data_IF_511391161010
#
_entry.id   IF_511391161010
#
_cell.length_a   1.000
_cell.length_b   1.000
_cell.length_c   1.000
_cell.angle_alpha   90.00
_cell.angle_beta   90.00
_cell.angle_gamma   90.00
#
_symmetry.space_group_name_H-M   'P 1'
#
loop_
_entity.id
_entity.type
_entity.pdbx_description
1 polymer ?
#
# COMPACT_ATOMS: atom_id res chain seq x y z
N UNK A 1 1.67 -1.61 -14.30
CA UNK A 1 0.81 -1.36 -12.50
C UNK A 1 0.20 0.02 -12.16
N UNK A 2 -0.45 0.23 -11.39
CA UNK A 2 -1.08 1.63 -11.69
C UNK A 2 -1.59 2.34 -10.31
N UNK A 3 -1.38 3.66 -9.77
CA UNK A 3 -1.70 4.36 -8.28
C UNK A 3 -2.81 5.50 -8.96
N UNK A 4 -3.93 5.95 -8.56
CA UNK A 4 -4.48 6.90 -8.26
C UNK A 4 -4.32 8.11 -9.53
N UNK A 5 -2.64 8.33 -9.92
CA UNK A 5 -2.33 9.68 -10.22
C UNK A 5 -1.39 9.34 -11.33
N UNK A 6 -0.72 7.57 -11.70
CA UNK A 6 0.18 7.08 -12.39
C UNK A 6 -0.24 5.82 -12.99
N UNK A 7 0.06 5.99 -14.31
CA UNK A 7 0.16 4.27 -14.75
C UNK A 7 1.45 4.74 -15.13
N UNK A 8 2.32 2.88 -14.79
CA UNK A 8 3.67 2.59 -15.44
C UNK A 8 3.80 1.11 -16.81
N UNK A 9 4.12 2.18 -17.41
CA UNK A 9 4.48 0.89 -18.71
C UNK A 9 5.53 0.94 -18.66
N UNK A 10 5.45 -0.99 -18.76
CA UNK A 10 6.86 -1.16 -18.98
C UNK A 10 6.83 -2.16 -20.70
N UNK A 11 7.86 -1.41 -21.21
CA UNK A 11 8.50 -1.64 -23.02
C UNK A 11 9.95 -2.73 -22.68
N UNK A 12 9.93 -3.43 -23.41
CA UNK A 12 10.35 -4.59 -23.83
C UNK A 12 11.11 -5.12 -25.17
N UNK A 13 11.71 -6.34 -25.21
CA UNK A 13 12.64 -6.66 -26.21
C UNK A 13 11.03 -7.48 -27.13
N UNK A 14 9.98 -7.59 -26.56
CA UNK A 14 8.97 -8.63 -26.74
C UNK A 14 7.80 -6.92 -27.79
N UNK A 15 7.69 -6.29 -27.28
CA UNK A 15 6.89 -5.12 -27.73
C UNK A 15 7.29 -4.43 -29.04
N UNK A 16 6.59 -4.44 -29.83
CA UNK A 16 6.30 -3.95 -31.57
C UNK A 16 5.61 -2.57 -31.34
N UNK A 17 5.97 -1.84 -32.53
CA UNK A 17 5.49 -0.41 -32.68
C UNK A 17 4.64 -0.55 -33.10
N UNK A 18 3.21 -1.22 -33.38
CA UNK A 18 1.76 -1.72 -33.65
C UNK A 18 1.55 -1.61 -32.07
N UNK A 19 2.27 -2.39 -30.96
CA UNK A 19 1.50 -2.05 -30.02
C UNK A 19 1.53 -1.22 -28.93
N UNK A 20 2.56 -0.27 -29.18
CA UNK A 20 2.59 1.23 -28.57
C UNK A 20 1.34 2.02 -29.32
N UNK A 21 1.79 1.81 -30.61
CA UNK A 21 0.56 2.58 -31.69
C UNK A 21 -0.69 2.88 -30.93
N UNK A 22 -0.92 1.54 -30.79
CA UNK A 22 -2.22 0.99 -30.01
C UNK A 22 -2.75 1.77 -28.36
N UNK A 23 -1.69 1.20 -27.80
CA UNK A 23 -1.82 2.16 -26.68
C UNK A 23 -1.86 3.34 -26.49
N UNK A 24 -1.07 4.40 -27.66
CA UNK A 24 -1.54 5.83 -27.37
C UNK A 24 -2.43 5.80 -28.03
N UNK A 25 -3.31 5.55 -29.21
CA UNK A 25 -4.65 5.41 -29.39
C UNK A 25 -6.10 5.71 -28.86
N UNK A 26 -5.49 3.94 -27.02
CA UNK A 26 -6.39 4.32 -26.55
C UNK A 26 -6.02 5.01 -25.46
N UNK A 27 -5.78 5.77 -25.02
CA UNK A 27 -5.34 7.09 -24.08
C UNK A 27 -5.57 8.03 -24.88
N UNK A 28 -5.52 8.34 -25.73
CA UNK A 28 -6.05 9.43 -26.02
C UNK A 28 -7.77 9.26 -26.34
N UNK A 29 -8.20 7.96 -26.40
CA UNK A 29 -9.95 7.86 -26.89
C UNK A 29 -10.20 8.40 -25.60
N UNK A 30 -9.32 7.83 -24.29
CA UNK A 30 -9.78 8.02 -22.47
C UNK A 30 -9.88 9.20 -22.41
N UNK A 31 -8.97 10.16 -22.93
CA UNK A 31 -8.94 11.61 -22.63
C UNK A 31 -9.79 12.02 -23.33
N UNK A 32 -10.21 12.08 -24.35
CA UNK A 32 -11.39 12.55 -25.31
C UNK A 32 -12.68 12.29 -24.35
N UNK A 33 -13.24 11.04 -23.74
CA UNK A 33 -13.93 10.46 -23.29
C UNK A 33 -14.31 11.31 -21.89
N UNK A 34 -13.38 11.31 -21.24
CA UNK A 34 -13.52 12.02 -19.81
C UNK A 34 -13.67 13.05 -19.69
N UNK A 35 -13.53 14.10 -21.06
CA UNK A 35 -14.14 15.33 -21.07
C UNK A 35 -16.03 15.45 -20.47
N UNK A 36 -16.03 14.54 -20.76
CA UNK A 36 -17.72 14.65 -20.99
C UNK A 36 -18.37 14.10 -19.41
N UNK A 37 -17.20 13.42 -18.28
CA UNK A 37 -17.65 12.76 -17.25
C UNK A 37 -16.69 13.77 -16.26
N UNK A 38 -17.43 14.46 -15.29
CA UNK A 38 -16.82 15.19 -13.52
C UNK A 38 -16.97 14.07 -13.10
N UNK A 39 -15.91 13.30 -12.53
CA UNK A 39 -16.25 12.50 -11.44
C UNK A 39 -16.58 13.73 -10.18
N UNK A 40 -17.65 13.48 -9.44
CA UNK A 40 -17.83 14.31 -8.01
C UNK A 40 -16.88 13.57 -7.07
N UNK A 41 -16.10 12.07 -7.02
CA UNK A 41 -14.93 12.11 -6.13
C UNK A 41 -13.71 12.71 -6.37
N UNK A 42 -12.99 14.16 -5.99
CA UNK A 42 -11.85 14.45 -5.88
C UNK A 42 -11.18 12.97 -5.27
N UNK A 43 -9.83 12.47 -6.17
CA UNK A 43 -9.14 12.18 -5.52
C UNK A 43 -8.09 12.60 -5.07
N UNK A 44 -8.54 12.05 -3.63
CA UNK A 44 -7.34 13.25 -2.74
C UNK A 44 -5.98 12.27 -2.17
N UNK A 45 -4.50 13.34 -2.81
CA UNK A 45 -3.66 12.43 -2.15
C UNK A 45 -3.16 12.00 -0.94
N UNK A 46 -2.81 10.58 -0.45
CA UNK A 46 -2.76 10.54 0.59
C UNK A 46 -1.71 10.81 2.10
N UNK A 47 -1.02 11.56 0.78
CA UNK A 47 0.04 12.06 1.29
C UNK A 47 1.45 10.77 1.28
N UNK A 48 3.06 11.27 1.91
CA UNK A 48 3.38 10.30 2.21
C UNK A 48 3.57 9.58 2.92
N UNK A 49 4.14 8.30 2.89
CA UNK A 49 4.47 7.43 4.40
C UNK A 49 4.70 7.94 5.51
N UNK A 50 4.72 7.81 6.93
CA UNK A 50 4.98 8.14 7.83
C UNK A 50 6.48 7.74 7.85
N UNK A 51 7.26 8.20 8.90
CA UNK A 51 8.77 7.63 9.11
C UNK A 51 8.82 6.30 9.84
N UNK A 52 8.95 5.81 9.65
CA UNK A 52 9.14 3.65 10.00
C UNK A 52 9.40 4.23 11.72
N UNK A 53 8.55 3.33 12.39
CA UNK A 53 8.82 3.41 13.63
C UNK A 53 10.52 2.87 13.50
N UNK A 54 10.66 2.81 14.93
CA UNK A 54 12.35 2.57 15.67
C UNK A 54 12.72 0.98 15.56
N UNK A 55 13.34 0.40 15.32
CA UNK A 55 13.66 -0.91 15.02
C UNK A 55 14.04 -1.17 16.22
N UNK A 56 13.38 -2.00 17.42
CA UNK A 56 13.84 -2.77 19.35
C UNK A 56 13.95 -4.16 18.55
N UNK A 57 13.68 -5.33 17.58
CA UNK A 57 14.51 -6.33 17.21
C UNK A 57 14.67 -6.60 15.83
N UNK A 58 15.88 -7.29 15.72
CA UNK A 58 16.22 -7.18 13.96
C UNK A 58 15.17 -8.84 13.48
N UNK A 59 14.94 -8.04 12.58
CA UNK A 59 13.64 -9.10 11.37
C UNK A 59 13.31 -10.09 11.84
N UNK A 60 14.51 -11.11 11.81
CA UNK A 60 14.44 -12.50 12.21
C UNK A 60 14.11 -12.65 13.11
N UNK A 61 14.50 -12.14 14.07
CA UNK A 61 13.90 -12.41 15.85
C UNK A 61 12.59 -12.23 16.11
N UNK A 62 12.03 -10.90 15.71
CA UNK A 62 10.72 -10.61 15.65
C UNK A 62 9.94 -11.66 15.16
N UNK A 63 9.89 -11.86 13.45
CA UNK A 63 9.44 -13.20 13.07
C UNK A 63 9.29 -14.31 13.14
N UNK A 64 10.39 -14.66 13.83
CA UNK A 64 10.25 -16.22 14.55
C UNK A 64 9.78 -16.23 16.04
N UNK A 65 9.80 -14.90 16.87
CA UNK A 65 9.42 -15.03 17.94
C UNK A 65 7.79 -15.07 18.53
N UNK A 66 7.35 -15.37 19.73
CA UNK A 66 5.77 -15.49 19.59
C UNK A 66 5.19 -14.65 19.64
N UNK A 67 4.01 -14.86 18.76
CA UNK A 67 3.21 -13.28 18.71
C UNK A 67 1.87 -13.61 18.57
N UNK A 68 0.92 -12.44 19.06
CA UNK A 68 -0.54 -13.18 19.11
C UNK A 68 -0.84 -11.84 17.96
N UNK A 69 -2.12 -12.00 17.35
CA UNK A 69 -2.92 -10.95 16.27
C UNK A 69 -3.66 -9.78 17.66
N UNK A 70 -3.82 -8.60 17.55
CA UNK A 70 -4.35 -7.46 18.22
C UNK A 70 -4.65 -6.91 16.86
N UNK A 71 -6.06 -5.93 17.62
CA UNK A 71 -6.87 -4.91 16.80
C UNK A 71 -5.42 -4.31 16.37
N UNK A 72 -5.79 -3.53 15.07
CA UNK A 72 -4.73 -2.38 14.71
C UNK A 72 -5.02 -1.61 14.90
N UNK A 73 -6.23 -0.92 15.71
CA UNK A 73 -5.47 0.09 16.67
C UNK A 73 -5.35 0.30 17.97
N UNK A 74 -5.35 -1.24 18.62
CA UNK A 74 -5.10 -1.42 19.92
C UNK A 74 -2.83 -1.42 19.70
N UNK A 75 -2.51 -1.67 18.56
CA UNK A 75 -1.03 -2.17 18.63
C UNK A 75 -0.15 -0.90 18.31
N UNK A 76 -0.69 0.44 18.46
CA UNK A 76 0.46 1.20 19.10
C UNK A 76 1.16 1.07 20.12
N UNK A 77 2.82 0.94 19.78
CA UNK A 77 3.71 0.83 20.36
C UNK A 77 4.41 -0.37 20.73
N UNK A 78 3.52 -1.69 20.08
CA UNK A 78 3.90 -2.86 19.96
C UNK A 78 5.19 -3.60 19.00
N UNK A 79 5.66 -4.02 18.97
CA UNK A 79 6.59 -4.65 18.12
C UNK A 79 5.75 -5.28 17.20
N UNK A 80 5.86 -5.02 15.49
CA UNK A 80 5.57 -5.79 14.55
C UNK A 80 5.78 -7.24 14.29
N UNK A 81 5.14 -8.26 13.98
CA UNK A 81 6.25 -9.44 13.83
C UNK A 81 5.40 -9.78 12.57
N UNK A 82 5.13 -8.98 11.35
CA UNK A 82 4.60 -9.20 10.49
C UNK A 82 5.28 -8.09 9.05
N UNK A 83 5.32 -8.37 8.04
CA UNK A 83 5.49 -7.77 6.65
C UNK A 83 3.77 -6.92 6.48
N UNK A 84 3.64 -6.06 7.00
CA UNK A 84 2.71 -5.14 6.39
C UNK A 84 3.18 -4.24 5.05
N UNK A 85 2.36 -4.71 4.59
CA UNK A 85 2.95 -3.84 2.30
C UNK A 85 1.55 -3.56 1.81
N UNK A 86 1.68 -2.29 1.22
CA UNK A 86 0.21 -1.90 0.73
C UNK A 86 0.57 -2.15 -0.89
N UNK A 87 -0.51 -2.19 -1.48
CA UNK A 87 -0.71 -2.21 -2.92
C UNK A 87 -1.61 -0.75 -3.67
N UNK A 88 -1.38 0.22 -4.14
CA UNK A 88 -0.33 0.81 -4.97
C UNK A 88 0.42 1.52 -3.42
N UNK A 89 1.50 1.52 -3.24
CA UNK A 89 2.08 1.86 -4.57
C UNK A 89 3.32 0.24 -3.82
N UNK A 90 3.29 -0.71 -3.68
CA UNK A 90 4.17 -2.22 -3.28
C UNK A 90 4.77 -2.23 -2.44
N UNK A 91 5.44 -1.63 -1.78
CA UNK A 91 6.44 -1.12 -0.78
C UNK A 91 6.17 -1.11 0.60
N UNK A 92 6.94 -1.87 1.51
CA UNK A 92 6.21 -2.65 2.80
C UNK A 92 6.41 -0.97 4.05
N UNK A 93 5.06 -1.08 4.90
CA UNK A 93 5.01 0.16 5.38
C UNK A 93 5.73 -0.41 6.94
N UNK A 94 5.42 -1.50 7.50
CA UNK A 94 6.00 -2.44 8.64
C UNK A 94 6.40 -3.22 8.16
N UNK A 95 7.91 -3.63 8.98
CA UNK A 95 8.84 -5.10 8.54
C UNK A 95 8.75 -5.17 10.48
N UNK A 96 8.79 -6.71 10.25
CA UNK A 96 9.11 -7.33 11.64
C UNK A 96 9.91 -7.37 12.41
N UNK A 97 9.86 -5.92 13.84
CA UNK A 97 10.92 -5.90 14.86
C UNK A 97 10.96 -4.46 14.58
N UNK A 98 9.97 -3.40 14.13
CA UNK A 98 9.49 -2.22 14.09
C UNK A 98 8.40 -1.85 14.95
N UNK A 99 8.57 -1.02 15.73
CA UNK A 99 7.76 -0.24 16.56
C UNK A 99 6.55 0.12 15.57
N UNK A 100 5.21 -0.50 15.80
CA UNK A 100 4.08 0.03 15.20
C UNK A 100 3.76 1.68 15.93
N UNK A 101 3.67 2.51 15.34
CA UNK A 101 2.80 4.03 15.41
C UNK A 101 1.70 3.83 14.96
N UNK A 102 1.35 4.97 16.43
CA UNK A 102 -0.24 5.35 15.70
C UNK A 102 -0.20 6.60 14.03
N UNK A 103 0.69 6.95 13.90
CA UNK A 103 0.98 7.94 12.69
C UNK A 103 0.94 5.92 11.72
N UNK A 104 1.50 5.61 11.86
CA UNK A 104 1.16 4.63 10.63
C UNK A 104 -0.13 3.83 10.71
N UNK A 105 -0.57 3.23 11.76
CA UNK A 105 -2.17 3.06 11.85
C UNK A 105 -2.90 3.88 11.02
N UNK A 106 -2.85 5.18 11.40
CA UNK A 106 -3.79 5.78 10.56
C UNK A 106 -3.04 6.00 9.15
N UNK A 107 -2.36 5.86 8.74
CA UNK A 107 -1.92 5.74 7.28
C UNK A 107 -2.65 5.08 6.81
N UNK A 108 -2.51 3.62 7.43
CA UNK A 108 -3.08 1.99 7.14
C UNK A 108 -4.47 2.64 6.80
N UNK A 109 -5.38 3.31 7.70
CA UNK A 109 -6.58 3.15 7.52
C UNK A 109 -7.03 4.07 6.77
N UNK A 110 -6.65 5.20 6.55
CA UNK A 110 -6.67 5.95 5.32
C UNK A 110 -6.81 5.77 3.93
N UNK A 111 -5.71 4.51 3.64
CA UNK A 111 -5.24 4.03 2.29
C UNK A 111 -6.06 2.97 2.48
N UNK A 112 -6.48 2.04 3.31
CA UNK A 112 -7.62 1.17 3.23
C UNK A 112 -9.25 2.02 3.02
N UNK A 113 -9.52 2.90 3.36
CA UNK A 113 -11.12 3.76 2.97
C UNK A 113 -10.35 4.40 1.57
N UNK A 114 -9.33 4.83 1.10
CA UNK A 114 -8.79 5.05 -0.34
C UNK A 114 -9.27 3.52 -1.22
N UNK A 115 -9.58 2.18 -0.95
CA UNK A 115 -9.44 1.21 -1.68
C UNK A 115 -8.21 0.23 -1.46
N UNK A 116 -7.09 1.04 -1.30
CA UNK A 116 -5.65 0.31 -1.71
C UNK A 116 -5.40 -1.60 -0.53
N UNK A 117 -4.90 -2.28 -1.20
CA UNK A 117 -5.04 -3.55 -1.17
C UNK A 117 -4.20 -3.76 -0.11
N UNK A 118 -4.35 -3.92 1.79
CA UNK A 118 -3.39 -4.44 2.30
C UNK A 118 -2.73 -5.70 2.41
N UNK A 119 -1.68 -5.96 2.33
CA UNK A 119 -1.19 -7.36 2.96
C UNK A 119 -0.27 -7.66 3.93
N UNK A 120 -0.60 -8.42 4.89
CA UNK A 120 0.35 -8.74 6.04
C UNK A 120 -0.57 -8.12 7.29
N UNK A 121 -1.66 -8.12 6.87
CA UNK A 121 -3.15 -7.83 7.89
C UNK A 121 -4.00 -8.92 7.45
N UNK A 122 -4.88 -9.16 8.52
CA UNK A 122 -5.91 -10.43 8.15
C UNK A 122 -7.39 -9.98 7.21
N UNK A 123 -8.14 -10.70 6.80
CA UNK A 123 -8.92 -10.82 5.44
C UNK A 123 -9.96 -9.63 5.87
N UNK A 124 -9.72 -9.11 6.94
CA UNK A 124 -10.66 -8.12 7.33
C UNK A 124 -9.99 -6.50 7.36
N UNK A 125 -9.06 -6.30 7.41
CA UNK A 125 -7.62 -5.29 7.75
C UNK A 125 -7.85 -4.79 9.11
N UNK A 126 -8.48 -5.37 10.41
CA UNK A 126 -8.82 -5.71 11.27
C UNK A 126 -7.90 -5.94 12.03
N UNK A 127 -7.09 -6.77 11.99
CA UNK A 127 -5.73 -7.62 13.49
C UNK A 127 -4.60 -7.72 12.17
N UNK A 128 -3.34 -7.29 13.11
CA UNK A 128 -1.97 -7.42 12.80
C UNK A 128 -1.87 -8.30 13.81
N UNK A 129 -0.50 -8.96 13.38
CA UNK A 129 0.39 -9.84 14.68
C UNK A 129 1.21 -9.05 15.26
N UNK A 130 1.54 -9.15 16.34
CA UNK A 130 2.63 -8.71 16.79
C UNK A 130 3.26 -9.51 18.15
N UNK A 131 4.77 -9.48 18.08
CA UNK A 131 5.66 -9.79 19.47
C UNK A 131 5.09 -10.10 20.94
N UNK A 132 4.70 -11.34 21.43
CA UNK A 132 4.22 -11.11 23.08
C UNK A 132 5.03 -10.09 23.68
#
# INVERSE_FOLDING_TARGET
MADPFHVLVIISIGDRKQDLDRLVDALKRIAEDSTQHTSDHPVTNPGLPPVPGHRVLIPREAFLADHRPLPLRESAGKTCAEVVTIYPPGIALLVPGEVITSETIEYICRLTDFGATIDGLDEGNALIRTVR
#
